data_IF_459293686776
#
_entry.id   IF_459293686776
#
_cell.length_a   1.000
_cell.length_b   1.000
_cell.length_c   1.000
_cell.angle_alpha   90.00
_cell.angle_beta   90.00
_cell.angle_gamma   90.00
#
_symmetry.space_group_name_H-M   'P 1'
#
loop_
_entity.id
_entity.type
_entity.pdbx_description
1 polymer ?
#
# COMPACT_ATOMS: atom_id res chain seq x y z
N UNK A 1 -8.96 9.81 -14.78
CA UNK A 1 -9.18 8.31 -15.72
C UNK A 1 -8.51 7.21 -15.23
N UNK A 2 -8.58 6.12 -15.98
CA UNK A 2 -7.72 4.55 -15.07
C UNK A 2 -6.55 4.99 -15.98
N UNK A 3 -5.14 5.00 -15.14
CA UNK A 3 -3.88 4.67 -16.15
C UNK A 3 -2.90 3.61 -15.40
N UNK A 4 -2.77 2.94 -16.24
CA UNK A 4 -2.13 1.35 -16.70
C UNK A 4 -0.84 0.95 -17.11
N UNK A 5 0.27 0.86 -16.97
CA UNK A 5 1.55 0.55 -17.19
C UNK A 5 2.19 -0.97 -16.70
N UNK A 6 2.57 -1.50 -17.84
CA UNK A 6 3.30 -2.94 -17.48
C UNK A 6 4.62 -3.28 -18.10
N UNK A 7 5.01 -3.90 -17.52
CA UNK A 7 6.48 -4.45 -17.68
C UNK A 7 6.51 -6.25 -17.01
N UNK A 8 7.27 -7.28 -18.45
CA UNK A 8 7.77 -8.44 -17.87
C UNK A 8 9.14 -8.03 -17.01
N UNK A 9 9.19 -8.50 -16.04
CA UNK A 9 10.27 -8.17 -14.80
C UNK A 9 10.26 -9.92 -14.26
N UNK A 10 11.74 -10.54 -14.32
CA UNK A 10 11.86 -12.02 -14.46
C UNK A 10 10.97 -12.58 -14.91
N UNK A 11 10.37 -13.55 -14.26
CA UNK A 11 8.81 -14.41 -14.82
C UNK A 11 7.96 -13.90 -14.65
N UNK A 12 7.64 -12.93 -14.14
CA UNK A 12 6.11 -12.82 -13.92
C UNK A 12 6.24 -11.32 -14.33
N UNK A 13 4.81 -10.53 -14.68
CA UNK A 13 4.41 -9.44 -15.25
C UNK A 13 4.04 -8.44 -13.56
N UNK A 14 5.00 -7.24 -14.05
CA UNK A 14 4.60 -6.22 -12.79
C UNK A 14 3.84 -4.96 -13.44
N UNK A 15 2.88 -4.76 -12.84
CA UNK A 15 1.85 -4.05 -13.23
C UNK A 15 1.59 -2.50 -12.40
N UNK A 16 1.60 -1.26 -12.88
CA UNK A 16 1.46 -0.52 -11.77
C UNK A 16 -0.18 0.59 -12.30
N UNK A 17 -1.08 0.28 -11.22
CA UNK A 17 -2.40 1.02 -11.93
C UNK A 17 -2.78 2.37 -10.69
N UNK A 18 -3.43 3.21 -11.60
CA UNK A 18 -3.41 4.62 -11.09
C UNK A 18 -4.64 5.04 -11.25
N UNK A 19 -5.43 6.31 -10.24
CA UNK A 19 -6.68 7.06 -10.81
C UNK A 19 -8.05 6.35 -10.85
N UNK A 20 -8.03 5.14 -10.12
CA UNK A 20 -8.98 4.78 -9.57
C UNK A 20 -9.25 5.03 -8.22
N UNK A 21 -8.34 4.29 -7.59
CA UNK A 21 -8.41 4.04 -6.17
C UNK A 21 -8.05 5.06 -5.30
N UNK A 22 -8.19 5.05 -4.13
CA UNK A 22 -7.97 6.54 -3.42
C UNK A 22 -7.30 7.54 -3.75
N UNK A 23 -8.92 8.43 -4.22
CA UNK A 23 -8.41 9.56 -5.43
C UNK A 23 -8.24 10.90 -4.70
N UNK A 24 -8.39 10.88 -3.12
CA UNK A 24 -8.14 11.69 -2.14
C UNK A 24 -6.64 11.94 -1.55
N UNK A 25 -6.14 10.80 -1.78
CA UNK A 25 -4.58 11.04 -1.48
C UNK A 25 -3.73 11.82 -2.27
N UNK A 26 -2.51 12.30 -2.10
CA UNK A 26 -1.81 12.91 -2.97
C UNK A 26 -1.30 11.91 -4.38
N UNK A 27 -1.21 10.86 -4.26
CA UNK A 27 -0.91 9.61 -4.72
C UNK A 27 -1.11 8.68 -4.53
N UNK A 28 -1.97 7.44 -5.64
CA UNK A 28 -1.97 6.15 -4.84
C UNK A 28 -2.14 5.55 -6.17
N UNK A 29 -1.44 4.43 -6.28
CA UNK A 29 -1.02 2.82 -7.06
C UNK A 29 -1.11 1.53 -6.29
N UNK A 30 -2.24 0.89 -7.38
CA UNK A 30 -2.33 -0.26 -7.15
C UNK A 30 -1.06 -1.09 -8.00
N UNK A 31 -0.35 -1.60 -7.04
CA UNK A 31 0.60 -2.62 -7.91
C UNK A 31 0.58 -4.42 -7.59
N UNK A 32 0.73 -4.46 -8.36
CA UNK A 32 0.70 -5.92 -8.85
C UNK A 32 1.63 -7.10 -9.38
N UNK A 33 2.30 -7.84 -9.16
CA UNK A 33 3.06 -8.77 -9.68
C UNK A 33 3.10 -10.17 -9.48
N UNK A 34 2.46 -10.79 -10.82
CA UNK A 34 2.25 -12.14 -10.94
C UNK A 34 0.48 -11.98 -10.11
N UNK A 35 0.29 -12.99 -9.26
CA UNK A 35 -0.60 -13.13 -7.93
C UNK A 35 -0.71 -12.26 -7.09
N UNK A 36 0.10 -11.57 -6.54
CA UNK A 36 0.56 -10.99 -5.63
C UNK A 36 -0.18 -9.46 -5.70
N UNK A 37 -0.51 -8.21 -5.14
CA UNK A 37 -1.54 -7.02 -5.19
C UNK A 37 -0.83 -6.50 -3.89
N UNK A 38 -0.75 -5.21 -4.12
CA UNK A 38 -0.37 -3.96 -2.91
C UNK A 38 -1.20 -2.78 -3.27
N UNK A 39 -1.42 -2.33 -2.49
CA UNK A 39 -2.48 -0.47 -2.82
C UNK A 39 -0.90 0.67 -2.20
N UNK A 40 -0.80 1.15 -2.70
CA UNK A 40 0.17 2.55 -1.99
C UNK A 40 -0.45 3.17 -2.28
N UNK A 41 -0.40 4.27 -0.93
CA UNK A 41 -1.29 5.80 -0.93
C UNK A 41 -0.38 6.64 -0.53
N UNK A 42 0.15 7.90 -0.71
CA UNK A 42 0.90 8.82 -0.23
C UNK A 42 0.29 10.05 0.00
N UNK A 43 0.21 10.61 1.11
CA UNK A 43 -0.26 11.71 1.63
C UNK A 43 0.61 12.89 2.33
N UNK A 44 0.31 13.79 1.94
CA UNK A 44 1.28 14.94 2.19
C UNK A 44 0.66 16.39 3.22
N UNK A 45 1.51 16.96 4.11
CA UNK A 45 0.71 18.43 4.74
C UNK A 45 1.46 19.23 4.80
N UNK A 46 0.96 20.63 5.40
CA UNK A 46 2.07 21.47 5.48
C UNK A 46 2.99 21.05 6.43
N UNK A 47 4.59 21.77 6.44
CA UNK A 47 5.13 21.54 7.63
C UNK A 47 4.70 22.10 8.95
N UNK A 48 5.36 21.69 9.91
CA UNK A 48 4.75 22.00 11.36
C UNK A 48 6.00 23.05 11.70
N UNK A 49 5.36 24.13 12.22
CA UNK A 49 6.65 25.57 12.62
C UNK A 49 7.89 24.71 13.13
N UNK A 50 8.88 24.69 13.30
CA UNK A 50 9.98 24.54 14.08
C UNK A 50 10.37 23.49 14.29
N UNK A 51 9.77 22.60 13.12
CA UNK A 51 10.67 21.17 12.87
C UNK A 51 12.38 20.98 12.44
N UNK A 52 13.25 20.33 12.69
CA UNK A 52 14.37 19.92 12.86
C UNK A 52 14.57 18.58 11.48
N UNK A 53 13.59 18.07 11.22
CA UNK A 53 13.84 16.83 10.51
C UNK A 53 12.57 17.11 9.54
N UNK A 54 12.59 15.69 8.76
CA UNK A 54 11.76 15.61 8.03
C UNK A 54 11.09 14.40 8.55
N UNK A 55 9.79 14.94 9.12
CA UNK A 55 8.80 13.38 9.35
C UNK A 55 8.04 12.79 8.20
N UNK A 56 8.86 11.47 7.67
CA UNK A 56 8.53 10.72 7.68
C UNK A 56 7.91 9.34 7.90
N UNK A 57 6.34 8.83 7.66
CA UNK A 57 5.95 7.86 8.19
C UNK A 57 5.79 6.68 7.19
N UNK A 58 6.07 5.54 7.05
CA UNK A 58 6.10 4.54 6.20
C UNK A 58 5.05 3.57 7.31
N UNK A 59 3.91 3.05 6.54
CA UNK A 59 3.22 1.92 7.45
C UNK A 59 2.69 0.89 6.28
N UNK A 60 3.17 -0.23 6.49
CA UNK A 60 3.30 -1.46 5.92
C UNK A 60 2.14 -2.73 6.67
N UNK A 61 0.74 -2.72 6.20
CA UNK A 61 -0.06 -3.48 6.69
C UNK A 61 0.08 -4.92 5.94
N UNK A 62 -0.23 -6.24 6.07
CA UNK A 62 -0.73 -7.34 5.32
C UNK A 62 -2.07 -7.42 6.22
N UNK A 63 -2.87 -7.58 5.23
CA UNK A 63 -4.04 -8.12 5.53
C UNK A 63 -4.15 -9.67 5.84
N UNK A 64 -5.06 -10.65 6.38
CA UNK A 64 -5.01 -11.77 6.32
C UNK A 64 -6.16 -12.34 5.36
N UNK A 65 -7.07 -11.91 5.24
CA UNK A 65 -7.80 -12.12 3.87
C UNK A 65 -6.97 -11.85 2.43
N UNK A 66 -5.50 -11.26 2.56
CA UNK A 66 -4.98 -11.77 1.14
C UNK A 66 -4.56 -12.98 0.69
N UNK A 67 -4.41 -13.79 2.12
CA UNK A 67 -3.88 -14.87 1.76
C UNK A 67 -5.74 -15.84 2.27
N UNK A 68 -6.63 -15.66 1.99
CA UNK A 68 -8.04 -16.22 2.11
C UNK A 68 -8.06 -16.31 3.62
N UNK A 69 -7.34 -15.96 4.59
CA UNK A 69 -7.50 -16.60 6.12
C UNK A 69 -8.18 -15.48 7.32
N UNK A 70 -9.01 -15.60 7.62
CA UNK A 70 -9.56 -14.90 8.92
C UNK A 70 -8.29 -15.22 9.87
N UNK A 71 -8.09 -13.46 10.73
CA UNK A 71 -7.24 -13.61 11.65
C UNK A 71 -7.29 -14.57 13.12
N UNK A 72 -6.47 -14.82 13.55
CA UNK A 72 -6.15 -16.35 14.25
C UNK A 72 -6.18 -15.40 15.85
N UNK A 73 -6.98 -14.21 16.17
CA UNK A 73 -6.96 -13.63 17.25
C UNK A 73 -8.27 -13.82 18.24
N UNK A 74 -8.29 -13.81 19.32
CA UNK A 74 -9.92 -13.76 20.17
C UNK A 74 -10.87 -12.55 19.11
N UNK A 75 -10.17 -11.55 18.91
CA UNK A 75 -10.59 -10.41 18.28
C UNK A 75 -11.21 -10.52 16.95
N UNK A 76 -10.79 -11.00 16.21
CA UNK A 76 -10.42 -11.80 14.95
C UNK A 76 -10.40 -10.24 13.73
N UNK A 77 -9.39 -9.94 14.43
CA UNK A 77 -8.91 -8.48 13.18
C UNK A 77 -7.56 -8.38 13.56
N UNK A 78 -6.92 -7.77 12.42
CA UNK A 78 -5.34 -7.44 12.16
C UNK A 78 -5.71 -6.67 13.13
N UNK A 79 -4.44 -6.94 14.42
CA UNK A 79 -3.87 -6.29 14.83
C UNK A 79 -2.75 -5.26 14.64
N UNK A 80 -1.48 -4.84 15.96
CA UNK A 80 -0.42 -4.41 15.52
C UNK A 80 0.75 -4.67 14.52
N UNK A 81 1.74 -4.27 13.47
CA UNK A 81 2.51 -4.53 12.65
C UNK A 81 3.16 -5.73 13.60
N UNK A 82 3.47 -6.92 13.21
CA UNK A 82 4.80 -7.88 13.31
C UNK A 82 5.97 -7.36 12.74
N UNK A 83 6.87 -8.28 13.71
CA UNK A 83 7.89 -7.85 12.83
C UNK A 83 8.78 -8.67 11.90
N UNK A 84 7.93 -8.75 10.72
CA UNK A 84 8.52 -9.86 9.59
C UNK A 84 9.26 -8.88 8.48
#
# INVERSE_FOLDING_TARGET
MKHRVERKIGQETLSLETGLLAKQAAGSVLVAYGETTVLVAAATGAPRAGIDFFPLTCDYRERTAAAGKFPGGFLKREGRPTMK
#
